data_IF_225079782198
#
_entry.id   IF_225079782198
#
_cell.length_a   1.000
_cell.length_b   1.000
_cell.length_c   1.000
_cell.angle_alpha   90.00
_cell.angle_beta   90.00
_cell.angle_gamma   90.00
#
_symmetry.space_group_name_H-M   'P 1'
#
loop_
_entity.id
_entity.type
_entity.pdbx_description
1 polymer ?
#
# COMPACT_ATOMS: atom_id res chain seq x y z
N UNK A 1 7.42 0.55 14.63
CA UNK A 1 6.33 1.44 13.63
C UNK A 1 7.16 1.89 12.83
N UNK A 2 7.38 1.21 12.21
CA UNK A 2 8.23 1.11 10.74
C UNK A 2 8.66 2.21 9.72
N UNK A 3 8.86 3.50 9.37
CA UNK A 3 10.03 3.56 8.61
C UNK A 3 9.58 4.11 6.78
N UNK A 4 7.93 3.56 6.83
CA UNK A 4 7.15 4.32 5.43
C UNK A 4 6.94 5.85 5.85
N UNK A 5 6.56 6.02 6.97
CA UNK A 5 5.81 7.59 7.13
C UNK A 5 7.33 9.03 6.75
N UNK A 6 8.61 7.62 7.60
CA UNK A 6 9.84 8.52 6.97
C UNK A 6 10.53 8.32 5.86
N UNK A 7 10.25 7.18 4.94
CA UNK A 7 10.08 7.26 3.37
C UNK A 7 9.00 8.46 2.64
N UNK A 8 8.35 8.63 3.59
CA UNK A 8 7.29 9.85 2.56
C UNK A 8 7.58 11.05 2.83
N UNK A 9 7.94 11.23 3.93
CA UNK A 9 8.90 12.63 4.29
C UNK A 9 10.20 12.81 3.27
N UNK A 10 10.53 11.91 3.30
CA UNK A 10 12.27 11.80 2.34
C UNK A 10 12.10 12.60 1.06
N UNK A 11 11.16 11.38 0.36
CA UNK A 11 10.28 11.76 -0.73
C UNK A 11 10.17 13.10 -1.14
N UNK A 12 9.35 13.84 -0.53
CA UNK A 12 8.93 15.11 -0.42
C UNK A 12 10.17 16.02 -0.34
N UNK A 13 11.30 15.94 0.71
CA UNK A 13 12.30 16.62 1.19
C UNK A 13 13.13 16.24 -0.42
N UNK A 14 13.66 15.73 -0.69
CA UNK A 14 14.70 15.58 -1.90
C UNK A 14 14.94 17.11 -2.85
N UNK A 15 13.11 17.95 -3.43
CA UNK A 15 13.57 18.66 -3.64
C UNK A 15 14.19 20.05 -3.10
N UNK A 16 14.11 20.09 -1.15
CA UNK A 16 14.38 21.07 -0.57
C UNK A 16 16.21 21.13 -0.24
N UNK A 17 16.86 19.85 -0.33
CA UNK A 17 18.41 19.66 0.21
C UNK A 17 19.08 20.25 -1.80
N UNK A 18 18.33 19.79 -2.67
CA UNK A 18 19.04 20.19 -3.86
C UNK A 18 19.19 21.70 -3.89
N UNK A 19 19.05 22.51 -3.12
CA UNK A 19 19.79 23.98 -3.01
C UNK A 19 21.12 24.20 -2.80
N UNK A 20 22.12 23.39 -2.26
CA UNK A 20 23.45 23.33 -2.32
C UNK A 20 24.31 22.46 -3.42
N UNK A 21 23.48 21.86 -3.80
CA UNK A 21 24.49 20.36 -5.06
C UNK A 21 23.82 20.72 -6.35
N UNK A 22 24.42 21.76 -7.44
CA UNK A 22 24.49 22.11 -8.08
C UNK A 22 24.17 20.83 -9.24
N UNK A 23 24.97 19.83 -8.51
CA UNK A 23 25.20 18.08 -9.70
C UNK A 23 23.92 17.51 -9.73
N UNK A 24 22.88 17.59 -9.06
CA UNK A 24 21.92 17.21 -8.68
C UNK A 24 20.36 17.57 -9.11
N UNK A 25 20.99 19.12 -9.92
CA UNK A 25 19.48 19.73 -10.81
C UNK A 25 19.29 19.12 -11.98
N UNK A 26 18.29 18.81 -12.35
CA UNK A 26 18.19 18.48 -13.71
C UNK A 26 18.26 19.67 -14.64
N UNK A 27 19.27 19.56 -15.70
CA UNK A 27 19.73 20.55 -16.77
C UNK A 27 18.87 20.38 -17.75
N UNK A 28 17.91 19.66 -18.28
CA UNK A 28 16.94 19.40 -19.19
C UNK A 28 15.60 19.07 -18.72
N UNK A 29 15.20 19.88 -19.40
CA UNK A 29 13.03 19.78 -19.10
C UNK A 29 12.77 18.23 -19.02
N UNK A 30 13.20 17.61 -20.17
CA UNK A 30 12.73 15.97 -20.01
C UNK A 30 13.11 15.23 -18.66
N UNK A 31 14.66 15.60 -18.46
CA UNK A 31 14.95 14.84 -16.95
C UNK A 31 13.80 15.52 -16.12
N UNK A 32 13.87 16.75 -15.79
CA UNK A 32 12.49 17.11 -14.73
C UNK A 32 11.25 16.06 -14.74
N UNK A 33 10.64 15.58 -16.30
CA UNK A 33 9.86 14.97 -16.34
C UNK A 33 9.73 13.98 -15.69
N UNK A 34 10.59 12.84 -16.33
CA UNK A 34 10.92 11.74 -15.64
C UNK A 34 11.41 11.54 -14.01
N UNK A 35 12.00 12.24 -13.84
CA UNK A 35 12.26 12.53 -12.60
C UNK A 35 10.88 12.30 -11.66
N UNK A 36 9.80 13.73 -11.81
CA UNK A 36 8.96 13.77 -11.22
C UNK A 36 7.79 12.25 -11.35
N UNK A 37 7.79 11.67 -12.38
CA UNK A 37 7.39 10.32 -12.50
C UNK A 37 7.81 9.34 -11.45
N UNK A 38 9.21 9.29 -11.59
CA UNK A 38 9.78 8.52 -10.97
C UNK A 38 9.51 8.62 -9.07
N UNK A 39 9.20 9.89 -8.83
CA UNK A 39 8.99 10.40 -7.59
C UNK A 39 7.01 9.84 -7.21
N UNK A 40 6.62 10.12 -8.40
CA UNK A 40 4.97 9.36 -8.38
C UNK A 40 4.67 8.06 -8.32
N UNK A 41 5.49 7.75 -9.46
CA UNK A 41 5.66 6.06 -9.25
C UNK A 41 5.88 5.87 -7.71
N UNK A 42 7.34 6.08 -7.16
CA UNK A 42 7.16 5.46 -5.67
C UNK A 42 6.46 5.77 -4.62
N UNK A 43 5.90 7.34 -4.42
CA UNK A 43 5.07 7.13 -3.89
C UNK A 43 3.47 6.80 -3.72
N UNK A 44 2.90 6.18 -5.48
CA UNK A 44 2.22 4.70 -5.31
C UNK A 44 2.12 3.67 -4.69
N UNK A 45 3.61 3.52 -4.60
CA UNK A 45 4.06 1.91 -3.90
C UNK A 45 3.83 1.84 -2.64
N UNK A 46 4.47 3.09 -2.25
CA UNK A 46 4.08 3.63 -0.84
C UNK A 46 2.97 3.23 -0.05
N UNK A 47 2.12 3.99 -0.81
CA UNK A 47 0.94 4.22 -0.32
C UNK A 47 0.46 2.73 -0.65
N UNK A 48 0.43 1.64 -1.66
CA UNK A 48 -0.27 0.31 -1.76
C UNK A 48 0.28 -0.77 -0.31
N UNK A 49 1.42 -0.11 0.08
CA UNK A 49 2.66 -0.80 0.83
C UNK A 49 1.73 -0.94 2.16
N UNK A 50 1.22 0.90 1.82
CA UNK A 50 0.68 1.07 3.98
C UNK A 50 -0.85 0.35 3.89
N UNK A 51 -1.30 0.50 2.56
CA UNK A 51 -2.51 -0.34 2.93
C UNK A 51 -2.14 -2.04 2.99
N UNK A 52 -1.87 -2.33 2.48
CA UNK A 52 -1.26 -4.09 2.63
C UNK A 52 -0.73 -4.29 4.60
N UNK A 53 -0.33 -2.85 4.41
CA UNK A 53 0.43 -3.33 6.30
C UNK A 53 -1.08 -2.76 7.27
N UNK A 54 -1.79 -2.49 7.08
CA UNK A 54 -3.12 -1.92 7.80
C UNK A 54 -4.29 -3.25 7.43
N UNK A 55 -3.80 -3.82 5.93
CA UNK A 55 -4.72 -5.49 6.17
C UNK A 55 -4.23 -6.05 6.98
N UNK A 56 -3.00 -6.49 7.02
CA UNK A 56 -1.95 -7.33 7.62
C UNK A 56 -2.61 -7.37 9.40
N UNK A 57 -2.56 -5.89 9.44
CA UNK A 57 -2.67 -5.60 11.16
C UNK A 57 -4.18 -5.72 11.57
N UNK A 58 -5.26 -5.62 10.88
CA UNK A 58 -6.81 -6.03 11.04
C UNK A 58 -6.70 -7.27 10.88
N UNK A 59 -6.02 -8.34 10.05
CA UNK A 59 -6.10 -9.99 10.01
C UNK A 59 -5.11 -10.37 11.16
N UNK A 60 -4.22 -9.45 11.69
CA UNK A 60 -3.78 -9.87 13.44
C UNK A 60 -4.91 -9.38 14.61
N UNK A 61 -5.34 -8.61 14.43
CA UNK A 61 -6.53 -8.25 15.49
C UNK A 61 -7.50 -9.52 15.27
N UNK A 62 -8.35 -9.94 14.12
CA UNK A 62 -9.09 -10.77 13.91
C UNK A 62 -8.69 -12.34 14.54
N UNK A 63 -7.28 -12.48 14.22
CA UNK A 63 -6.77 -13.70 14.85
C UNK A 63 -6.79 -13.63 16.57
N UNK A 64 -6.77 -12.52 17.08
CA UNK A 64 -6.73 -12.01 18.45
C UNK A 64 -8.25 -12.33 18.99
N UNK A 65 -9.33 -12.04 18.23
CA UNK A 65 -10.51 -11.56 18.53
C UNK A 65 -11.21 -13.30 18.20
N UNK A 66 -10.60 -14.30 17.34
CA UNK A 66 -11.12 -15.62 17.53
C UNK A 66 -12.18 -15.70 16.00
N UNK A 67 -11.98 -14.44 15.25
CA UNK A 67 -12.64 -14.10 14.06
C UNK A 67 -12.26 -14.36 12.58
N UNK A 68 -11.12 -14.71 12.78
CA UNK A 68 -9.87 -15.36 11.46
C UNK A 68 -10.62 -16.44 10.59
N UNK A 69 -10.79 -15.93 9.49
CA UNK A 69 -11.52 -16.67 8.87
C UNK A 69 -12.86 -16.42 8.02
N UNK A 70 -13.49 -15.42 8.95
CA UNK A 70 -14.73 -15.03 8.36
C UNK A 70 -14.57 -14.09 7.95
N UNK A 71 -15.56 -13.97 6.60
CA UNK A 71 -15.95 -12.63 5.56
C UNK A 71 -16.11 -11.42 6.62
N UNK A 72 -16.06 -10.10 6.02
CA UNK A 72 -16.66 -9.09 6.85
C UNK A 72 -18.08 -8.71 6.74
N UNK A 73 -18.31 -8.82 5.31
CA UNK A 73 -19.67 -8.69 4.62
C UNK A 73 -20.69 -9.32 4.87
N UNK A 74 -20.62 -11.07 5.02
CA UNK A 74 -21.40 -11.92 4.76
C UNK A 74 -21.48 -13.41 5.75
N UNK A 75 -20.33 -12.48 6.57
CA UNK A 75 -20.00 -13.61 7.96
C UNK A 75 -19.78 -15.11 7.83
N UNK A 76 -19.61 -15.60 6.34
CA UNK A 76 -19.34 -16.56 5.78
C UNK A 76 -17.87 -17.19 5.92
N UNK A 77 -17.30 -18.78 6.25
CA UNK A 77 -16.00 -18.66 5.86
C UNK A 77 -15.39 -18.44 4.47
N UNK A 78 -13.93 -18.01 5.08
CA UNK A 78 -13.46 -17.86 3.94
C UNK A 78 -12.79 -19.08 3.45
N UNK A 79 -12.63 -19.11 2.23
CA UNK A 79 -11.88 -20.66 1.60
C UNK A 79 -10.22 -20.58 2.37
N UNK A 80 -9.68 -21.91 2.46
CA UNK A 80 -8.54 -22.06 3.31
C UNK A 80 -7.24 -22.22 1.90
N UNK A 81 -8.11 -22.30 0.59
CA UNK A 81 -7.18 -22.09 -0.47
C UNK A 81 -6.83 -20.29 -0.15
N UNK A 82 -7.83 -19.80 -0.45
CA UNK A 82 -7.28 -18.01 -0.10
C UNK A 82 -6.95 -17.48 1.11
N UNK A 83 -7.19 -18.13 1.91
CA UNK A 83 -6.16 -17.74 2.94
C UNK A 83 -4.52 -18.49 2.87
N UNK A 84 -4.67 -19.15 2.45
CA UNK A 84 -3.21 -20.07 2.14
C UNK A 84 -2.11 -18.69 1.34
N UNK A 85 -2.92 -18.36 -0.04
CA UNK A 85 -2.46 -17.71 -1.06
C UNK A 85 -2.24 -16.03 -0.15
N UNK A 86 -3.52 -15.39 0.12
CA UNK A 86 -3.52 -14.16 0.75
C UNK A 86 -4.12 -14.08 2.31
N UNK A 87 -3.75 -14.71 3.29
CA UNK A 87 -4.01 -14.55 4.78
C UNK A 87 -4.56 -13.36 4.91
N UNK A 88 -4.15 -12.04 4.92
CA UNK A 88 -4.88 -10.97 5.43
C UNK A 88 -6.40 -10.24 4.82
N UNK A 89 -7.02 -11.47 3.82
CA UNK A 89 -7.73 -11.14 3.05
C UNK A 89 -9.43 -10.68 3.61
N UNK A 90 -9.89 -9.76 3.73
CA UNK A 90 -11.30 -9.51 4.23
C UNK A 90 -12.72 -9.97 3.99
N UNK A 91 -12.49 -10.46 3.08
CA UNK A 91 -13.34 -10.65 2.38
C UNK A 91 -14.04 -12.51 1.34
N UNK A 92 -14.93 -13.42 0.97
CA UNK A 92 -14.49 -14.22 0.42
C UNK A 92 -14.52 -13.76 -1.20
N UNK A 93 -14.76 -14.51 -1.46
CA UNK A 93 -14.35 -14.83 -3.15
C UNK A 93 -16.16 -13.79 -3.80
N UNK A 94 -16.82 -14.51 -3.45
CA UNK A 94 -18.42 -13.97 -3.93
C UNK A 94 -18.72 -12.80 -3.46
N UNK A 95 -18.03 -11.47 -2.55
CA UNK A 95 -18.12 -10.31 -1.98
C UNK A 95 -16.76 -9.73 -2.33
N UNK A 96 -15.53 -10.33 -2.80
CA UNK A 96 -14.89 -9.57 -3.06
C UNK A 96 -15.38 -9.55 -4.78
N UNK A 97 -15.65 -10.21 -5.63
CA UNK A 97 -16.24 -9.80 -7.09
C UNK A 97 -17.44 -9.26 -7.02
N UNK A 98 -18.24 -8.87 -6.02
CA UNK A 98 -19.45 -8.05 -5.76
C UNK A 98 -18.75 -6.42 -5.60
N UNK A 99 -18.35 -6.53 -4.42
CA UNK A 99 -17.45 -5.28 -4.36
C UNK A 99 -16.29 -4.89 -5.74
N UNK A 100 -15.47 -5.19 -6.44
CA UNK A 100 -15.26 -5.08 -7.98
C UNK A 100 -16.11 -4.78 -8.68
N UNK A 101 -17.18 -5.70 -9.27
CA UNK A 101 -18.33 -5.21 -9.71
C UNK A 101 -19.01 -3.75 -9.65
N UNK A 102 -18.76 -3.12 -8.20
CA UNK A 102 -19.30 -2.23 -7.99
C UNK A 102 -18.49 -0.62 -8.11
N UNK A 103 -17.65 -0.96 -8.39
CA UNK A 103 -16.28 0.04 -8.36
C UNK A 103 -15.55 0.52 -9.54
#
# INVERSE_FOLDING_TARGET
MGNVRRLEDEACRKGADAAGDLSTMPLHPADMATDTQQQDMSLLFMQNENVRIQDIEEALERIQEDRFGLCEECEQEIALERLRAIPYAPLCMDCKRRQEEAA
#
